data_IF_188063033050
#
_entry.id   IF_188063033050
#
_cell.length_a   1.000
_cell.length_b   1.000
_cell.length_c   1.000
_cell.angle_alpha   90.00
_cell.angle_beta   90.00
_cell.angle_gamma   90.00
#
_symmetry.space_group_name_H-M   'P 1'
#
loop_
_entity.id
_entity.type
_entity.pdbx_description
1 polymer ?
#
# COMPACT_ATOMS: atom_id res chain seq x y z
N UNK A 1 1.71 7.27 3.43
CA UNK A 1 3.19 7.58 2.71
C UNK A 1 3.78 5.86 3.61
N UNK A 2 3.39 5.29 4.50
CA UNK A 2 3.65 4.39 5.71
C UNK A 2 3.15 2.79 4.39
N UNK A 3 2.24 3.01 3.79
CA UNK A 3 2.04 1.46 3.31
C UNK A 3 2.70 1.03 2.47
N UNK A 4 4.03 1.29 1.97
CA UNK A 4 5.27 0.45 1.21
C UNK A 4 6.11 0.46 2.26
N UNK A 5 6.24 1.38 3.29
CA UNK A 5 7.28 0.50 4.36
C UNK A 5 8.73 -0.96 4.34
N UNK A 6 7.01 -1.36 3.65
CA UNK A 6 7.88 -3.39 4.19
C UNK A 6 8.19 -3.38 2.69
N UNK A 7 8.21 -2.45 1.59
CA UNK A 7 9.28 -2.73 0.65
C UNK A 7 10.87 -2.21 0.83
N UNK A 8 10.60 -0.92 1.31
CA UNK A 8 11.95 -0.31 1.75
C UNK A 8 12.61 -1.37 2.73
N UNK A 9 11.70 -1.93 3.85
CA UNK A 9 12.33 -2.75 4.98
C UNK A 9 13.26 -3.75 3.79
N UNK A 10 12.29 -4.79 3.13
CA UNK A 10 13.12 -5.67 2.68
C UNK A 10 14.25 -5.73 1.61
N UNK A 11 14.53 -4.35 0.94
CA UNK A 11 15.44 -3.82 0.71
C UNK A 11 17.02 -3.73 1.43
N UNK A 12 16.29 -3.33 2.51
CA UNK A 12 17.50 -2.78 3.77
C UNK A 12 18.15 -3.87 4.07
N UNK A 13 16.97 -4.75 4.78
CA UNK A 13 17.56 -6.33 5.66
C UNK A 13 17.74 -7.55 4.46
N UNK A 14 17.01 -8.07 3.35
CA UNK A 14 17.32 -8.62 2.73
C UNK A 14 17.72 -8.98 1.28
N UNK A 15 18.77 -7.73 1.23
CA UNK A 15 19.55 -7.61 -0.34
C UNK A 15 19.53 -8.53 -1.39
N UNK A 16 19.71 -9.80 -1.24
CA UNK A 16 19.96 -10.92 -2.09
C UNK A 16 18.80 -11.06 -2.60
N UNK A 17 17.70 -11.58 -1.28
CA UNK A 17 16.60 -11.49 -1.68
C UNK A 17 15.79 -10.45 -2.10
N UNK A 18 16.09 -9.43 -2.12
CA UNK A 18 15.75 -8.11 -3.03
C UNK A 18 15.63 -8.11 -4.22
N UNK A 19 16.40 -8.66 -4.60
CA UNK A 19 17.34 -8.17 -5.91
C UNK A 19 16.34 -9.62 -6.66
N UNK A 20 16.11 -11.01 -6.18
CA UNK A 20 15.66 -11.97 -6.56
C UNK A 20 14.00 -11.54 -6.88
N UNK A 21 13.47 -11.15 -6.11
CA UNK A 21 12.24 -10.64 -5.98
C UNK A 21 11.74 -9.66 -6.97
N UNK A 22 12.21 -8.63 -7.08
CA UNK A 22 12.47 -7.57 -8.20
C UNK A 22 12.41 -8.14 -9.54
N UNK A 23 13.65 -9.11 -9.85
CA UNK A 23 13.42 -10.05 -11.31
C UNK A 23 12.02 -10.76 -11.45
N UNK A 24 11.53 -11.08 -10.56
CA UNK A 24 10.31 -11.98 -10.49
C UNK A 24 9.21 -10.65 -10.41
N UNK A 25 8.89 -9.44 -10.20
CA UNK A 25 8.07 -8.85 -10.24
C UNK A 25 7.79 -8.23 -11.48
N UNK A 26 9.07 -8.81 -12.19
CA UNK A 26 9.41 -7.60 -13.65
C UNK A 26 8.86 -8.75 -14.56
N UNK A 27 9.13 -9.89 -14.48
CA UNK A 27 8.56 -10.80 -15.25
C UNK A 27 7.09 -11.07 -14.92
N UNK A 28 7.07 -11.39 -14.05
CA UNK A 28 5.02 -11.55 -13.77
C UNK A 28 4.47 -10.03 -13.19
N UNK A 29 4.75 -9.14 -14.00
CA UNK A 29 4.15 -8.12 -13.73
C UNK A 29 2.08 -8.18 -13.63
N UNK A 30 1.96 -9.10 -14.52
CA UNK A 30 0.90 -9.07 -14.63
C UNK A 30 0.17 -10.12 -13.15
N UNK A 31 0.92 -10.60 -12.19
CA UNK A 31 0.45 -10.91 -11.12
C UNK A 31 0.33 -10.28 -9.87
N UNK A 32 -0.53 -10.09 -9.03
CA UNK A 32 -0.06 -9.72 -7.68
C UNK A 32 0.99 -9.82 -7.20
N UNK A 33 1.81 -8.93 -6.58
CA UNK A 33 3.16 -8.42 -5.91
C UNK A 33 2.86 -9.69 -4.84
N UNK A 34 2.10 -10.02 -4.00
CA UNK A 34 1.84 -10.81 -2.93
C UNK A 34 1.89 -12.12 -2.90
N UNK A 35 1.48 -12.54 -4.30
CA UNK A 35 2.07 -13.99 -4.80
C UNK A 35 3.69 -13.95 -4.73
N UNK A 36 4.23 -13.22 -5.45
CA UNK A 36 5.77 -13.26 -5.87
C UNK A 36 6.14 -13.14 -4.39
N UNK A 37 5.88 -12.69 -4.28
CA UNK A 37 6.24 -11.87 -2.44
C UNK A 37 6.01 -13.23 -1.67
N UNK A 38 5.15 -13.62 -1.54
CA UNK A 38 5.15 -15.45 -0.49
C UNK A 38 6.11 -16.10 -1.14
N UNK A 39 5.78 -16.27 -2.02
CA UNK A 39 6.84 -17.24 -3.09
C UNK A 39 8.29 -17.37 -2.71
N UNK A 40 8.59 -16.24 -3.18
CA UNK A 40 9.69 -15.78 -2.46
C UNK A 40 10.64 -15.64 -1.01
N UNK A 41 9.93 -15.21 -0.51
CA UNK A 41 10.01 -14.57 1.11
C UNK A 41 9.10 -15.19 1.87
N UNK A 42 8.08 -16.07 2.06
CA UNK A 42 6.98 -16.38 2.75
C UNK A 42 6.30 -15.64 3.38
N UNK A 43 6.91 -14.36 3.14
CA UNK A 43 5.16 -13.32 3.57
C UNK A 43 5.33 -11.86 2.56
N UNK A 44 4.41 -11.31 3.11
CA UNK A 44 4.62 -9.85 1.92
C UNK A 44 5.02 -8.92 2.57
N UNK A 45 5.24 -7.79 1.61
CA UNK A 45 5.73 -6.52 2.59
C UNK A 45 4.91 -6.13 3.59
N UNK A 46 3.58 -6.18 3.34
CA UNK A 46 2.25 -5.65 4.58
C UNK A 46 2.51 -6.25 5.51
N UNK A 47 2.93 -7.69 5.55
CA UNK A 47 3.06 -7.95 7.17
C UNK A 47 4.43 -7.91 7.86
N UNK A 48 5.29 -7.82 6.76
CA UNK A 48 6.82 -7.11 7.31
C UNK A 48 6.12 -5.93 7.91
N UNK A 49 6.24 -5.23 7.54
CA UNK A 49 5.74 -3.41 7.49
C UNK A 49 4.99 -3.42 8.94
N UNK A 50 3.64 -4.32 9.24
CA UNK A 50 3.11 -4.27 10.38
C UNK A 50 3.67 -4.94 11.28
N UNK A 51 4.43 -5.60 11.33
CA UNK A 51 5.44 -6.61 12.35
C UNK A 51 6.17 -5.49 12.78
N UNK A 52 6.91 -4.60 12.22
CA UNK A 52 8.19 -3.32 12.57
C UNK A 52 7.18 -2.81 12.83
N UNK A 53 5.99 -1.62 12.44
CA UNK A 53 5.61 -0.86 12.83
C UNK A 53 5.02 -0.93 14.38
N UNK A 54 3.84 -2.25 14.42
CA UNK A 54 3.81 -2.45 15.94
C UNK A 54 5.10 -2.68 16.66
N UNK A 55 6.20 -3.32 16.35
CA UNK A 55 7.60 -3.28 17.63
C UNK A 55 7.68 -1.68 17.46
N UNK A 56 7.88 -1.18 16.98
CA UNK A 56 8.02 0.24 17.07
C UNK A 56 6.66 1.10 17.90
N UNK A 57 6.12 0.66 18.57
CA UNK A 57 5.08 0.73 19.23
C UNK A 57 4.07 1.66 18.80
N UNK A 58 3.76 2.19 16.98
CA UNK A 58 3.01 2.61 16.30
C UNK A 58 1.31 2.69 16.69
N UNK A 59 0.91 3.34 17.06
CA UNK A 59 -0.94 3.23 17.00
C UNK A 59 -1.12 2.22 16.58
N UNK A 60 -2.47 1.05 16.98
CA UNK A 60 -2.92 -0.08 16.04
C UNK A 60 -3.53 0.35 14.97
N UNK A 61 -4.24 1.49 15.06
CA UNK A 61 -4.85 1.46 13.94
C UNK A 61 -3.98 2.13 12.52
N UNK A 62 -2.98 2.30 12.58
CA UNK A 62 -1.81 2.57 11.59
C UNK A 62 -1.44 0.92 10.94
N UNK A 63 -0.70 -0.03 12.12
CA UNK A 63 -0.06 -1.21 11.60
C UNK A 63 -1.16 -2.29 10.98
N UNK A 64 -2.35 -2.20 11.56
CA UNK A 64 -3.84 -2.75 11.27
C UNK A 64 -4.15 -2.59 9.90
N UNK A 65 -4.49 -1.24 9.88
CA UNK A 65 -4.55 -0.52 8.23
C UNK A 65 -3.42 -0.60 7.00
N UNK A 66 -2.58 -0.97 7.54
CA UNK A 66 -1.51 -1.18 6.65
C UNK A 66 -1.57 -3.10 6.23
N UNK A 67 -1.45 -3.78 7.43
CA UNK A 67 -1.94 -5.10 7.46
C UNK A 67 -2.81 -5.37 6.59
N UNK A 68 -3.78 -5.08 6.98
CA UNK A 68 -5.31 -5.52 5.88
C UNK A 68 -5.30 -4.34 4.80
N UNK A 69 -4.56 -3.79 4.04
CA UNK A 69 -4.49 -2.98 3.05
C UNK A 69 -5.13 -3.12 1.34
N UNK A 70 -4.47 -4.69 1.30
CA UNK A 70 -5.27 -5.38 0.60
C UNK A 70 -6.58 -6.69 0.33
N UNK A 71 -7.25 -6.44 1.75
CA UNK A 71 -8.21 -7.05 1.50
C UNK A 71 -9.64 -6.79 2.14
N UNK A 72 -10.41 -6.57 1.19
CA UNK A 72 -11.60 -5.88 1.72
C UNK A 72 -12.30 -6.35 2.01
N UNK A 73 -12.29 -7.29 2.46
CA UNK A 73 -13.47 -8.26 3.52
C UNK A 73 -12.49 -7.84 5.19
N UNK A 74 -11.91 -7.62 5.51
CA UNK A 74 -11.77 -7.29 6.55
C UNK A 74 -12.48 -5.89 7.47
N UNK A 75 -12.84 -7.07 8.41
CA UNK A 75 -14.15 -6.33 9.58
C UNK A 75 -13.75 -6.45 10.78
N UNK A 76 -12.28 -6.25 11.11
CA UNK A 76 -11.60 -6.18 12.22
C UNK A 76 -11.59 -4.63 12.58
N UNK A 77 -10.65 -4.76 14.13
CA UNK A 77 -10.48 -3.38 14.39
C UNK A 77 -10.07 -2.07 13.31
N UNK A 78 -10.35 -0.76 12.94
CA UNK A 78 -9.70 -0.09 12.21
C UNK A 78 -9.80 -0.34 10.72
N UNK A 79 -10.80 -1.43 10.79
CA UNK A 79 -11.18 -2.05 9.11
C UNK A 79 -11.12 -0.66 7.92
N UNK A 80 -11.90 0.53 8.54
CA UNK A 80 -12.06 1.56 7.75
C UNK A 80 -10.83 2.66 6.87
N UNK A 81 -9.76 2.38 7.75
CA UNK A 81 -8.68 2.72 7.29
C UNK A 81 -7.84 1.83 6.31
N UNK A 82 -7.71 0.67 6.87
CA UNK A 82 -7.70 -0.83 5.78
C UNK A 82 -8.11 -0.29 4.18
N UNK A 83 -9.54 -0.50 3.82
CA UNK A 83 -10.76 -0.18 2.96
C UNK A 83 -9.98 1.29 2.45
N UNK A 84 -9.77 2.27 3.13
CA UNK A 84 -9.79 3.62 2.69
C UNK A 84 -8.08 3.02 1.88
N UNK A 85 -7.36 2.67 2.46
CA UNK A 85 -6.08 1.97 1.80
C UNK A 85 -5.93 0.84 0.67
N UNK A 86 -7.09 0.41 0.79
CA UNK A 86 -7.94 -1.03 -0.61
C UNK A 86 -8.28 -0.06 -1.70
N UNK A 87 -8.97 1.44 -1.55
CA UNK A 87 -9.65 1.93 -2.46
C UNK A 87 -8.81 2.93 -2.96
N UNK A 88 -8.06 3.85 -2.44
CA UNK A 88 -6.81 4.25 -2.96
C UNK A 88 -5.80 3.49 -4.22
N UNK A 89 -5.18 2.42 -3.74
CA UNK A 89 -4.39 1.41 -4.38
C UNK A 89 -5.63 0.86 -5.83
N UNK A 90 -6.57 0.28 -5.53
CA UNK A 90 -7.27 0.23 -6.91
C UNK A 90 -7.38 1.47 -7.95
N UNK A 91 -8.46 2.47 -7.30
CA UNK A 91 -8.02 3.39 -8.21
C UNK A 91 -6.64 3.40 -8.94
N UNK A 92 -5.51 3.56 -8.09
CA UNK A 92 -3.97 3.81 -8.72
C UNK A 92 -3.46 2.63 -9.78
N UNK A 93 -4.65 1.78 -9.48
CA UNK A 93 -4.24 0.70 -10.79
C UNK A 93 -4.95 0.62 -11.83
N UNK A 94 -6.17 1.43 -11.83
CA UNK A 94 -7.85 1.18 -12.67
C UNK A 94 -7.87 -0.11 -12.34
N UNK A 95 -8.30 -0.34 -11.20
CA UNK A 95 -8.72 -1.54 -10.78
C UNK A 95 -10.32 -1.71 -10.01
N UNK A 96 -11.08 -2.78 -10.52
CA UNK A 96 -12.69 -2.26 -9.84
C UNK A 96 -12.17 -2.16 -8.18
N UNK A 97 -13.23 -1.49 -7.98
CA UNK A 97 -13.97 -1.21 -6.47
C UNK A 97 -14.82 -2.43 -6.45
N UNK A 98 -14.52 -2.78 -5.14
CA UNK A 98 -16.20 -3.24 -4.40
C UNK A 98 -17.12 -2.52 -3.65
N UNK A 99 -18.20 -2.31 -4.92
CA UNK A 99 -19.35 -1.35 -4.01
C UNK A 99 -19.62 -1.23 -2.50
N UNK A 100 -19.55 -2.67 -2.04
CA UNK A 100 -19.19 -2.85 -0.28
C UNK A 100 -18.75 -1.97 0.20
N UNK A 101 -17.21 -2.39 -0.48
CA UNK A 101 -16.65 -1.96 0.41
C UNK A 101 -16.45 0.12 0.18
N UNK A 102 -17.42 0.92 -0.95
CA UNK A 102 -17.64 2.00 -0.66
C UNK A 102 -18.35 2.14 0.00
N UNK A 103 -19.87 1.54 0.18
CA UNK A 103 -21.04 1.89 0.85
C UNK A 103 -20.22 1.48 2.62
N UNK A 104 -19.51 0.76 3.24
CA UNK A 104 -18.71 0.50 4.42
C UNK A 104 -17.76 2.10 4.50
N UNK A 105 -17.17 2.49 3.97
CA UNK A 105 -16.40 3.72 4.17
C UNK A 105 -17.89 4.88 3.84
N UNK A 106 -18.56 5.34 3.41
CA UNK A 106 -19.67 6.15 3.05
C UNK A 106 -19.68 6.89 1.72
N UNK A 107 -18.30 6.22 1.20
CA UNK A 107 -18.61 6.92 -0.06
C UNK A 107 -18.85 6.71 -1.23
N UNK A 108 -19.49 7.52 -3.10
CA UNK A 108 -20.00 7.44 -3.79
C UNK A 108 -18.46 7.11 -4.81
N UNK A 109 -19.00 6.02 -5.40
CA UNK A 109 -17.96 5.75 -6.99
C UNK A 109 -17.41 6.88 -7.43
N UNK A 110 -18.46 8.56 -7.48
CA UNK A 110 -18.27 9.62 -8.34
C UNK A 110 -16.99 10.46 -7.33
N UNK A 111 -17.50 10.21 -6.15
CA UNK A 111 -16.75 11.02 -4.96
C UNK A 111 -15.12 10.99 -4.92
N UNK A 112 -15.16 9.38 -5.17
CA UNK A 112 -14.12 9.19 -5.22
C UNK A 112 -12.94 9.33 -6.48
N UNK A 113 -13.84 8.83 -7.40
CA UNK A 113 -13.05 9.09 -8.72
C UNK A 113 -12.92 11.08 -9.06
N UNK A 114 -13.78 12.07 -8.37
CA UNK A 114 -13.69 12.88 -8.55
C UNK A 114 -12.20 13.15 -8.01
N UNK A 115 -11.95 12.89 -6.72
CA UNK A 115 -11.37 12.87 -5.69
C UNK A 115 -9.65 12.99 -6.29
N UNK A 116 -9.76 11.49 -7.06
CA UNK A 116 -8.81 11.06 -8.17
C UNK A 116 -8.54 12.25 -8.64
N UNK A 117 -9.37 12.57 -9.61
CA UNK A 117 -8.75 13.86 -10.84
C UNK A 117 -8.37 14.63 -10.20
N UNK A 118 -8.78 15.07 -8.91
CA UNK A 118 -8.34 16.65 -8.59
C UNK A 118 -6.76 16.43 -7.40
N UNK A 119 -6.33 15.15 -7.67
CA UNK A 119 -5.24 15.06 -6.63
C UNK A 119 -4.29 14.72 -7.99
N UNK A 120 -4.47 14.21 -9.20
CA UNK A 120 -3.79 14.10 -10.11
C UNK A 120 -3.63 15.30 -10.69
N UNK A 121 -4.60 16.41 -10.68
CA UNK A 121 -4.47 17.66 -11.77
C UNK A 121 -2.98 18.51 -10.24
N UNK A 122 -2.95 18.18 -9.10
CA UNK A 122 -1.77 18.38 -8.45
C UNK A 122 -0.55 17.51 -8.24
N UNK A 123 -0.16 16.56 -9.31
CA UNK A 123 0.53 15.40 -9.31
C UNK A 123 2.41 16.49 -9.66
N UNK A 124 2.56 17.55 -10.06
CA UNK A 124 3.72 18.39 -10.34
C UNK A 124 3.36 19.21 -8.75
N UNK A 125 2.76 19.27 -7.66
CA UNK A 125 2.97 19.86 -6.20
C UNK A 125 3.13 18.18 -5.64
N UNK A 126 2.70 17.03 -5.57
CA UNK A 126 3.44 16.01 -5.32
C UNK A 126 4.64 15.56 -5.37
N UNK A 127 5.11 15.61 -6.37
CA UNK A 127 6.27 15.01 -7.39
C UNK A 127 7.92 16.30 -6.71
N UNK A 128 6.96 17.89 -6.68
CA UNK A 128 7.76 18.57 -5.36
C UNK A 128 8.18 18.06 -3.95
N UNK A 129 7.31 17.65 -3.27
CA UNK A 129 7.37 17.45 -1.96
C UNK A 129 8.22 15.88 -2.20
N UNK A 130 7.90 15.02 -3.11
CA UNK A 130 8.49 13.71 -2.88
C UNK A 130 9.99 14.62 -3.03
N UNK A 131 10.90 15.34 -4.13
CA UNK A 131 12.28 15.73 -4.34
C UNK A 131 12.24 16.12 -2.87
N UNK A 132 11.81 17.66 -2.08
CA UNK A 132 12.17 17.75 -0.83
C UNK A 132 12.82 16.66 0.35
N UNK A 133 11.91 15.59 -0.19
CA UNK A 133 11.78 14.53 1.49
C UNK A 133 13.37 14.10 1.05
N UNK A 134 13.79 13.60 -0.62
CA UNK A 134 14.46 12.96 -0.64
C UNK A 134 16.09 13.87 -0.67
N UNK A 135 15.33 15.17 -0.82
CA UNK A 135 16.82 16.71 -0.36
C UNK A 135 17.17 16.68 0.69
N UNK A 136 16.19 16.14 1.77
CA UNK A 136 16.56 16.27 3.64
C UNK A 136 17.02 14.88 3.74
N UNK A 137 17.28 13.55 3.34
CA UNK A 137 17.77 12.68 3.28
C UNK A 137 19.38 12.79 2.78
N UNK A 138 19.60 13.30 1.85
CA UNK A 138 21.22 13.24 1.26
C UNK A 138 21.90 14.42 2.10
#
# INVERSE_FOLDING_TARGET
MLHNFGFLAINAILPPHFSILSRYQEANAHLAAEFTEMHILHFTKEQLASWLLRYWSLPDNIWMAIRYSKKPHYYGEHAILAKLLYVTYQLRHEADIEPEVLNEIGLTLEEVENCEKEVFKKSAELHKMASLINKINA
#
